data_IF_863031238348
#
_entry.id   IF_863031238348
#
_cell.length_a   1.000
_cell.length_b   1.000
_cell.length_c   1.000
_cell.angle_alpha   90.00
_cell.angle_beta   90.00
_cell.angle_gamma   90.00
#
_symmetry.space_group_name_H-M   'P 1'
#
loop_
_entity.id
_entity.type
_entity.pdbx_description
1 polymer ?
#
# COMPACT_ATOMS: atom_id res chain seq x y z
N UNK A 1 11.54 11.37 -1.71
CA UNK A 1 10.70 11.29 -0.40
C UNK A 1 10.93 10.03 0.22
N UNK A 2 11.17 10.13 1.41
CA UNK A 2 11.17 9.11 2.42
C UNK A 2 9.44 8.61 2.48
N UNK A 3 9.21 6.75 1.87
CA UNK A 3 8.15 6.16 1.88
C UNK A 3 7.39 6.19 2.99
N UNK A 4 7.74 6.40 4.30
CA UNK A 4 6.86 6.98 5.36
C UNK A 4 5.61 7.99 5.64
N UNK A 5 6.83 8.80 5.08
CA UNK A 5 6.11 10.49 5.30
C UNK A 5 4.91 10.30 3.72
N UNK A 6 5.08 10.01 2.95
CA UNK A 6 4.29 9.79 2.14
C UNK A 6 3.07 9.30 2.30
N UNK A 7 3.42 8.02 2.63
CA UNK A 7 2.53 6.69 3.44
C UNK A 7 1.26 7.70 4.31
N UNK A 8 2.52 8.36 5.46
CA UNK A 8 1.10 9.43 6.65
C UNK A 8 0.53 10.57 5.90
N UNK A 9 1.42 10.95 4.88
CA UNK A 9 0.40 12.39 4.31
C UNK A 9 -1.04 11.69 3.45
N UNK A 10 -0.77 10.19 2.76
CA UNK A 10 -1.82 10.05 1.84
C UNK A 10 -2.99 9.67 3.07
N UNK A 11 -2.54 9.07 3.96
CA UNK A 11 -3.76 8.83 4.86
C UNK A 11 -4.10 9.65 5.59
N UNK A 12 -3.65 11.12 6.04
CA UNK A 12 -4.29 12.27 6.11
C UNK A 12 -5.10 12.80 4.94
N UNK A 13 -4.74 12.94 3.94
CA UNK A 13 -5.63 13.40 2.56
C UNK A 13 -6.91 12.39 2.68
N UNK A 14 -6.64 10.77 2.86
CA UNK A 14 -7.79 10.23 3.10
C UNK A 14 -8.96 10.29 4.27
N UNK A 15 -7.90 10.73 5.41
CA UNK A 15 -9.01 11.10 6.73
C UNK A 15 -9.56 12.43 6.01
N UNK A 16 -9.02 13.70 5.83
CA UNK A 16 -9.73 15.01 5.41
C UNK A 16 -10.44 14.40 3.97
N UNK A 17 -10.61 13.46 3.19
CA UNK A 17 -11.57 13.34 2.22
C UNK A 17 -12.69 12.47 2.82
N UNK A 18 -12.62 12.23 4.19
CA UNK A 18 -14.36 11.93 5.10
C UNK A 18 -14.46 10.41 4.66
N UNK A 19 -13.43 9.46 4.41
CA UNK A 19 -13.47 8.17 4.95
C UNK A 19 -14.09 7.38 6.34
N UNK A 20 -14.52 6.76 6.31
CA UNK A 20 -15.24 5.54 7.60
C UNK A 20 -14.44 5.05 8.09
N UNK A 21 -14.40 5.45 9.30
CA UNK A 21 -12.91 5.04 10.64
C UNK A 21 -12.72 3.35 10.10
N UNK A 22 -13.75 2.27 9.32
CA UNK A 22 -13.42 1.00 9.08
C UNK A 22 -12.86 1.24 8.20
N UNK A 23 -13.10 2.02 7.15
CA UNK A 23 -12.33 2.32 5.70
C UNK A 23 -10.64 2.41 6.24
N UNK A 24 -10.43 3.19 7.40
CA UNK A 24 -9.41 4.07 7.38
C UNK A 24 -8.27 2.66 8.47
N UNK A 25 -9.15 2.17 8.75
CA UNK A 25 -8.28 0.90 9.79
C UNK A 25 -7.68 0.11 8.25
N UNK A 26 -8.68 -0.46 7.54
CA UNK A 26 -8.35 -1.42 6.70
C UNK A 26 -7.18 -0.48 5.56
N UNK A 27 -7.13 0.82 5.37
CA UNK A 27 -6.30 1.14 4.67
C UNK A 27 -4.93 1.29 4.82
N UNK A 28 -4.75 1.47 6.54
CA UNK A 28 -3.60 1.99 7.09
C UNK A 28 -3.23 0.23 7.47
N UNK A 29 -3.67 -0.57 7.56
CA UNK A 29 -3.65 -1.74 7.50
C UNK A 29 -2.57 -2.49 6.71
N UNK A 30 -3.48 -2.57 5.45
CA UNK A 30 -2.81 -2.52 3.97
C UNK A 30 -1.28 -1.41 3.87
N UNK A 31 -1.43 -0.35 3.71
CA UNK A 31 0.16 0.28 3.63
C UNK A 31 0.95 -0.33 4.68
N UNK A 32 0.87 -0.57 6.03
CA UNK A 32 1.84 -0.64 6.79
C UNK A 32 2.30 -1.93 6.13
N UNK A 33 1.76 -3.26 5.88
CA UNK A 33 1.64 -4.42 5.25
C UNK A 33 2.82 -3.95 4.04
N UNK A 34 2.48 -3.49 3.25
CA UNK A 34 3.22 -3.07 1.83
C UNK A 34 4.90 -1.94 2.27
N UNK A 35 4.53 -1.21 3.03
CA UNK A 35 5.44 -0.35 3.69
C UNK A 35 6.80 -1.38 4.41
N UNK A 36 6.43 -2.63 4.87
CA UNK A 36 6.95 -3.27 5.57
C UNK A 36 7.98 -4.27 4.48
N UNK A 37 7.20 -4.80 3.56
CA UNK A 37 7.79 -5.63 2.34
C UNK A 37 8.60 -4.84 1.88
N UNK A 38 8.72 -3.14 1.94
CA UNK A 38 9.20 -2.48 0.86
C UNK A 38 10.25 -2.43 1.08
N UNK A 39 10.60 -1.77 3.09
CA UNK A 39 11.70 -1.98 3.44
C UNK A 39 12.31 -3.30 3.88
N UNK A 40 11.75 -4.24 4.68
CA UNK A 40 12.17 -5.56 4.94
C UNK A 40 12.87 -5.93 3.96
N UNK A 41 11.76 -6.45 2.62
CA UNK A 41 12.23 -7.50 1.86
C UNK A 41 12.94 -6.79 0.82
N UNK A 42 12.84 -5.10 0.09
CA UNK A 42 12.90 -4.80 -0.84
C UNK A 42 14.43 -4.00 -0.46
N UNK A 43 14.53 -3.14 1.02
CA UNK A 43 15.53 -2.27 1.48
C UNK A 43 15.18 -0.90 0.45
N UNK A 44 14.23 -0.64 0.22
CA UNK A 44 13.52 0.45 -0.54
C UNK A 44 12.75 1.27 0.23
N UNK A 45 13.53 2.67 0.92
CA UNK A 45 13.14 3.66 2.16
C UNK A 45 12.63 4.79 1.18
N UNK A 46 13.63 5.12 -0.30
CA UNK A 46 12.16 5.97 -0.93
C UNK A 46 11.50 6.06 -1.66
N UNK A 47 10.24 6.45 -1.81
CA UNK A 47 9.35 6.54 -2.56
C UNK A 47 9.86 6.39 -4.17
N UNK A 48 10.65 7.41 -5.00
CA UNK A 48 10.84 6.96 -6.33
C UNK A 48 11.77 5.99 -6.45
N UNK A 49 12.21 5.08 -5.69
CA UNK A 49 13.09 4.21 -6.02
C UNK A 49 11.75 2.63 -5.95
N UNK A 50 10.64 2.97 -5.86
CA UNK A 50 10.07 2.17 -6.04
C UNK A 50 9.52 1.76 -7.75
N UNK A 51 9.81 0.78 -8.17
CA UNK A 51 9.44 0.55 -9.04
C UNK A 51 7.99 -0.78 -9.45
N UNK A 52 7.23 -0.70 -10.90
CA UNK A 52 6.16 -1.68 -10.97
C UNK A 52 6.69 -3.03 -10.66
N UNK A 53 7.92 -3.55 -10.88
CA UNK A 53 8.70 -4.89 -10.62
C UNK A 53 8.34 -5.37 -9.08
N UNK A 54 8.54 -4.24 -8.15
CA UNK A 54 8.33 -4.19 -6.83
C UNK A 54 6.85 -5.08 -6.22
N UNK A 55 6.17 -3.86 -7.31
CA UNK A 55 4.64 -4.15 -6.67
C UNK A 55 3.90 -5.34 -7.73
N UNK A 56 4.13 -5.65 -8.63
CA UNK A 56 3.90 -7.40 -9.00
C UNK A 56 4.85 -8.13 -7.58
N UNK A 57 6.13 -8.43 -7.82
CA UNK A 57 6.26 -8.83 -6.77
C UNK A 57 5.68 -9.29 -5.25
N UNK A 58 5.24 -8.32 -4.85
CA UNK A 58 4.63 -7.97 -3.53
C UNK A 58 3.19 -8.21 -3.88
N UNK A 59 2.34 -8.23 -4.75
CA UNK A 59 1.09 -8.92 -5.46
C UNK A 59 1.45 -10.83 -5.72
N UNK A 60 2.65 -11.22 -5.76
CA UNK A 60 2.78 -12.17 -6.59
C UNK A 60 2.94 -13.23 -4.85
N UNK A 61 3.70 -12.48 -4.05
CA UNK A 61 3.45 -12.94 -2.51
C UNK A 61 2.63 -13.27 -2.20
N UNK A 62 1.44 -12.25 -2.03
CA UNK A 62 0.17 -11.87 -1.36
C UNK A 62 -0.87 -13.19 -1.93
N UNK A 63 -0.65 -13.97 -3.67
CA UNK A 63 -1.21 -14.96 -4.03
C UNK A 63 -1.14 -15.94 -3.73
N UNK A 64 0.44 -15.87 -3.15
CA UNK A 64 0.98 -17.51 -2.41
C UNK A 64 0.21 -17.62 -1.06
N UNK A 65 0.01 -16.78 -0.25
CA UNK A 65 -0.35 -16.67 1.10
C UNK A 65 -1.84 -17.13 1.19
N UNK A 66 -2.66 -17.17 0.32
CA UNK A 66 -3.60 -18.32 -0.35
C UNK A 66 -4.96 -17.61 0.70
N UNK A 67 -4.45 -16.19 0.23
CA UNK A 67 -5.57 -14.88 0.70
C UNK A 67 -7.12 -14.89 -0.55
N UNK A 68 -8.29 -14.33 -0.03
CA UNK A 68 -9.43 -14.78 -0.40
C UNK A 68 -8.86 -13.55 -1.80
N UNK A 69 -9.45 -14.12 -2.96
CA UNK A 69 -8.92 -13.28 -4.14
C UNK A 69 -9.58 -11.64 -4.06
N UNK A 70 -10.69 -11.79 -3.28
CA UNK A 70 -11.10 -10.42 -3.44
C UNK A 70 -10.59 -9.32 -2.20
N UNK A 71 -9.98 -9.58 -1.61
CA UNK A 71 -8.83 -9.24 -0.77
C UNK A 71 -7.60 -8.26 -1.10
N UNK A 72 -7.21 -9.57 -2.17
CA UNK A 72 -6.32 -9.42 -3.07
C UNK A 72 -6.35 -8.32 -4.19
N UNK A 73 -7.54 -8.35 -4.89
CA UNK A 73 -8.12 -7.04 -5.33
C UNK A 73 -8.26 -5.93 -4.72
N UNK A 74 -9.10 -5.66 -3.36
CA UNK A 74 -8.75 -5.00 -2.50
C UNK A 74 -7.91 -4.21 -2.19
N UNK A 75 -6.84 -4.88 -1.82
CA UNK A 75 -5.25 -4.54 -1.52
C UNK A 75 -4.72 -4.11 -2.93
N UNK A 76 -5.12 -4.42 -4.22
CA UNK A 76 -3.87 -4.08 -5.24
C UNK A 76 -4.42 -2.80 -5.81
N UNK A 77 -6.38 -2.45 -5.42
CA UNK A 77 -7.16 -1.22 -6.05
C UNK A 77 -6.49 0.03 -4.65
N UNK A 78 -6.23 -0.37 -3.46
CA UNK A 78 -5.82 0.70 -2.85
C UNK A 78 -4.24 1.30 -2.83
N UNK A 79 -3.38 0.43 -3.50
CA UNK A 79 -1.75 0.62 -3.65
C UNK A 79 -1.72 1.37 -5.03
N UNK A 80 -2.60 0.82 -6.39
CA UNK A 80 -2.79 1.53 -7.16
C UNK A 80 -3.44 2.87 -7.28
N UNK A 81 -4.22 3.12 -6.22
CA UNK A 81 -5.29 4.44 -6.30
C UNK A 81 -4.09 5.19 -5.37
N UNK A 82 -2.91 4.80 -4.34
CA UNK A 82 -2.12 5.62 -3.92
C UNK A 82 -1.03 5.99 -4.61
N UNK A 83 -0.76 4.93 -5.80
CA UNK A 83 0.32 5.89 -6.47
C UNK A 83 -0.06 6.69 -8.21
N UNK A 84 -1.28 6.98 -8.70
CA UNK A 84 -1.93 7.13 -9.17
C UNK A 84 -2.48 8.44 -9.39
N UNK A 85 -3.16 8.65 -8.10
CA UNK A 85 -3.50 10.14 -7.52
C UNK A 85 -5.05 10.08 -8.10
N UNK A 86 -5.76 10.25 -7.20
CA UNK A 86 -7.57 10.31 -8.24
C UNK A 86 -7.90 10.81 -6.78
#
# INVERSE_FOLDING_TARGET
>A
MLLEDVLEEYLYHCQAKGFTKKTMINKRQELKQLKEYLIVKRGIVDLENITPHDLEAYMRLKQKDKLQPQSIVTMFKLIRTFFLGV
#
